data_IF_289392206622
#
_entry.id   IF_289392206622
#
_cell.length_a   1.000
_cell.length_b   1.000
_cell.length_c   1.000
_cell.angle_alpha   90.00
_cell.angle_beta   90.00
_cell.angle_gamma   90.00
#
_symmetry.space_group_name_H-M   'P 1'
#
loop_
_entity.id
_entity.type
_entity.pdbx_description
1 polymer ?
#
# COMPACT_ATOMS: atom_id res chain seq x y z
N UNK A 1 6.91 17.82 3.27
CA UNK A 1 7.83 17.05 3.91
C UNK A 1 8.35 17.91 4.73
N UNK A 2 8.61 18.61 5.14
CA UNK A 2 8.92 19.30 6.18
C UNK A 2 8.37 19.18 7.42
N UNK A 3 6.95 19.29 7.27
CA UNK A 3 5.31 19.55 7.79
C UNK A 3 5.59 17.92 9.07
N UNK A 4 5.86 16.85 8.13
CA UNK A 4 6.06 15.30 8.33
C UNK A 4 7.06 15.56 9.25
N UNK A 5 8.34 15.95 8.90
CA UNK A 5 9.85 15.86 9.45
C UNK A 5 9.60 16.74 11.14
N UNK A 6 8.76 18.20 11.34
CA UNK A 6 8.71 18.81 12.33
C UNK A 6 7.66 18.18 13.10
N UNK A 7 6.52 17.27 12.97
CA UNK A 7 5.57 16.35 13.28
C UNK A 7 6.59 15.72 14.22
N UNK A 8 7.34 14.74 13.80
CA UNK A 8 7.86 14.16 14.55
C UNK A 8 9.09 14.40 15.39
N UNK A 9 9.83 15.65 14.91
CA UNK A 9 10.88 15.97 15.56
C UNK A 9 10.08 16.96 17.11
N UNK A 10 8.92 17.78 16.92
CA UNK A 10 8.53 18.49 17.93
C UNK A 10 7.66 17.64 19.01
N UNK A 11 6.97 16.40 18.81
CA UNK A 11 6.64 15.28 19.56
C UNK A 11 7.55 14.55 20.24
N UNK A 12 8.82 14.36 19.51
CA UNK A 12 9.78 13.87 20.17
C UNK A 12 9.40 11.99 19.84
N UNK A 13 8.75 11.60 18.84
CA UNK A 13 8.23 10.49 18.66
C UNK A 13 8.86 9.50 16.93
N UNK A 14 10.05 10.03 16.85
CA UNK A 14 10.64 9.34 16.14
C UNK A 14 10.97 7.73 16.65
N UNK A 15 11.65 7.42 17.85
CA UNK A 15 11.87 6.25 18.52
C UNK A 15 10.66 5.43 18.76
N UNK A 16 9.50 5.70 19.20
CA UNK A 16 8.22 5.12 19.60
C UNK A 16 7.53 5.02 17.85
N UNK A 17 7.47 5.50 17.21
CA UNK A 17 7.02 5.19 15.56
C UNK A 17 7.41 4.28 14.88
N UNK A 18 8.80 3.88 15.19
CA UNK A 18 9.80 3.05 14.72
C UNK A 18 9.18 1.74 15.58
N UNK A 19 8.50 1.67 16.61
CA UNK A 19 8.30 0.51 17.44
C UNK A 19 7.36 -0.34 16.68
N UNK A 20 5.94 0.00 15.97
CA UNK A 20 5.45 -0.58 14.99
C UNK A 20 6.52 -1.74 14.18
N UNK A 21 7.50 -1.05 13.42
CA UNK A 21 8.28 -1.91 12.60
C UNK A 21 9.27 -2.67 13.08
N UNK A 22 9.49 -2.72 14.41
CA UNK A 22 9.88 -3.33 15.21
C UNK A 22 9.07 -4.66 15.73
N UNK A 23 8.03 -4.25 15.71
CA UNK A 23 7.37 -5.66 16.67
C UNK A 23 6.62 -6.13 14.84
N UNK A 24 6.64 -5.32 13.72
CA UNK A 24 6.10 -6.05 12.83
C UNK A 24 7.60 -6.99 12.70
N UNK A 25 8.39 -6.85 12.69
CA UNK A 25 9.39 -8.09 12.28
C UNK A 25 10.24 -8.60 13.28
N UNK A 26 9.34 -8.94 14.63
CA UNK A 26 9.52 -9.28 15.67
C UNK A 26 8.85 -10.53 15.91
N UNK A 27 7.55 -10.27 14.97
CA UNK A 27 6.45 -11.16 15.44
C UNK A 27 5.88 -11.91 13.90
N UNK A 28 6.64 -11.76 12.87
CA UNK A 28 6.64 -12.24 11.26
C UNK A 28 5.32 -11.78 10.99
N UNK A 29 4.65 -10.45 11.00
CA UNK A 29 3.50 -10.05 10.65
C UNK A 29 3.03 -10.23 9.30
N UNK A 30 3.61 -10.13 8.15
CA UNK A 30 4.03 -10.00 7.06
C UNK A 30 3.45 -11.52 6.62
N UNK A 31 3.22 -12.36 6.85
CA UNK A 31 3.38 -13.58 6.27
C UNK A 31 2.27 -14.43 6.53
N UNK A 32 0.83 -13.31 7.12
CA UNK A 32 -0.38 -13.45 7.40
C UNK A 32 -1.36 -12.95 6.97
N UNK A 33 -1.46 -12.37 5.83
CA UNK A 33 -2.89 -11.86 4.92
C UNK A 33 -3.77 -13.12 4.62
N UNK A 34 -4.36 -13.67 5.88
CA UNK A 34 -5.24 -14.33 5.48
C UNK A 34 -6.60 -14.21 5.68
N UNK A 35 -7.87 -14.66 5.00
CA UNK A 35 -8.99 -14.36 5.95
C UNK A 35 -9.57 -13.18 5.34
N UNK A 36 -9.32 -12.47 4.16
CA UNK A 36 -9.91 -11.37 3.26
C UNK A 36 -10.99 -11.41 2.86
N UNK A 37 -12.20 -10.81 3.48
CA UNK A 37 -13.40 -11.11 2.99
C UNK A 37 -13.77 -9.80 1.87
N UNK A 38 -13.11 -8.67 2.15
CA UNK A 38 -13.44 -7.62 1.40
C UNK A 38 -13.41 -7.56 0.34
N UNK A 39 -13.87 -6.57 -0.84
CA UNK A 39 -13.02 -6.69 -2.45
C UNK A 39 -11.83 -6.55 -2.29
N UNK A 40 -10.81 -6.81 -2.51
CA UNK A 40 -9.20 -6.47 -3.06
C UNK A 40 -8.87 -5.61 -3.79
N UNK A 41 -8.33 -4.47 -4.13
CA UNK A 41 -7.85 -3.53 -5.73
C UNK A 41 -6.08 -3.65 -4.95
N UNK A 42 -5.25 -4.19 -6.26
CA UNK A 42 -3.82 -4.12 -6.49
C UNK A 42 -3.40 -3.31 -7.31
N UNK A 43 -2.44 -2.32 -6.93
CA UNK A 43 -2.00 -1.20 -7.79
C UNK A 43 -0.84 -1.31 -7.73
N UNK A 44 0.35 -1.51 -8.88
CA UNK A 44 1.68 -1.62 -8.47
C UNK A 44 2.17 -0.18 -9.29
N UNK A 45 2.91 0.60 -8.51
CA UNK A 45 4.01 1.48 -8.55
C UNK A 45 5.06 0.97 -9.18
N UNK A 46 5.95 1.60 -10.03
CA UNK A 46 7.21 1.39 -10.78
C UNK A 46 8.17 1.26 -10.20
N UNK A 47 8.26 2.86 -9.26
CA UNK A 47 9.29 2.77 -8.56
C UNK A 47 9.26 2.58 -6.81
N UNK A 48 8.42 1.57 -6.66
CA UNK A 48 8.24 0.70 -5.50
C UNK A 48 8.92 -0.63 -5.94
N UNK A 49 9.68 -0.98 -3.93
CA UNK A 49 10.81 -1.76 -3.57
C UNK A 49 10.16 -2.92 -4.16
N UNK A 50 9.19 -3.23 -4.32
CA UNK A 50 8.23 -4.70 -4.27
C UNK A 50 7.13 -4.58 -5.56
N UNK A 51 7.57 -4.73 -6.65
CA UNK A 51 6.57 -5.16 -7.68
C UNK A 51 5.98 -6.50 -8.13
N UNK A 52 5.07 -6.55 -7.09
CA UNK A 52 4.09 -7.67 -6.94
C UNK A 52 3.54 -8.77 -7.96
N UNK A 53 3.93 -9.69 -9.04
CA UNK A 53 3.41 -9.95 -10.12
C UNK A 53 1.96 -10.23 -9.64
N UNK A 54 0.84 -10.23 -10.69
CA UNK A 54 -0.49 -10.40 -11.05
C UNK A 54 -0.50 -12.07 -10.29
N UNK A 55 -0.10 -12.91 -10.45
CA UNK A 55 0.17 -14.12 -10.08
C UNK A 55 -0.01 -14.28 -8.45
N UNK A 56 0.65 -13.30 -8.14
CA UNK A 56 0.65 -13.22 -5.94
C UNK A 56 -0.37 -12.55 -5.49
N UNK A 57 -1.08 -11.62 -6.36
CA UNK A 57 -2.45 -11.21 -5.79
C UNK A 57 -3.23 -11.81 -6.15
N UNK A 58 -3.59 -12.64 -7.35
CA UNK A 58 -4.13 -13.97 -7.28
C UNK A 58 -4.23 -15.26 -6.52
N UNK A 59 -2.81 -15.36 -6.31
CA UNK A 59 -2.53 -16.51 -5.16
C UNK A 59 -3.33 -15.90 -3.60
N UNK A 60 -3.08 -14.79 -3.19
CA UNK A 60 -3.23 -13.87 -2.08
C UNK A 60 -5.02 -13.82 -1.58
N UNK A 61 -5.72 -13.64 -2.78
CA UNK A 61 -6.89 -12.96 -3.15
C UNK A 61 -7.88 -13.53 -4.25
N UNK A 62 -7.78 -15.05 -4.20
CA UNK A 62 -8.22 -15.82 -5.23
C UNK A 62 -9.70 -15.83 -5.61
N UNK A 63 -10.62 -15.14 -4.53
CA UNK A 63 -12.20 -14.80 -4.56
C UNK A 63 -12.62 -13.30 -4.70
N UNK A 64 -11.17 -12.45 -3.95
CA UNK A 64 -11.69 -11.57 -3.65
C UNK A 64 -11.04 -9.81 -4.41
N UNK A 65 -9.96 -10.84 -5.61
CA UNK A 65 -9.25 -10.11 -6.28
C UNK A 65 -10.36 -8.89 -7.34
N UNK A 66 -10.63 -7.47 -7.12
CA UNK A 66 -12.00 -7.00 -8.03
C UNK A 66 -10.66 -6.34 -9.36
N UNK A 67 -9.78 -6.20 -9.07
CA UNK A 67 -9.01 -5.15 -9.63
C UNK A 67 -7.36 -5.49 -9.86
N UNK A 68 -6.37 -5.66 -10.73
CA UNK A 68 -4.75 -5.51 -10.98
C UNK A 68 -4.79 -4.76 -11.41
N UNK A 69 -3.74 -3.43 -11.84
CA UNK A 69 -3.15 -3.00 -12.25
C UNK A 69 -1.19 -2.42 -12.22
N UNK A 70 -0.88 -2.01 -13.55
CA UNK A 70 0.44 -1.71 -13.22
C UNK A 70 0.83 -0.61 -13.65
N UNK A 71 1.10 0.03 -13.31
CA UNK A 71 0.78 2.02 -13.35
C UNK A 71 2.15 2.29 -13.94
N UNK A 72 2.29 3.07 -15.02
CA UNK A 72 3.59 3.71 -15.31
C UNK A 72 4.55 4.50 -14.87
N UNK A 73 4.10 5.00 -13.92
CA UNK A 73 5.22 6.13 -13.02
C UNK A 73 4.23 6.46 -11.04
N UNK A 74 5.25 6.57 -10.53
CA UNK A 74 4.81 6.31 -8.79
C UNK A 74 5.86 6.03 -7.99
N UNK A 75 5.82 5.83 -7.44
CA UNK A 75 6.31 4.97 -5.81
C UNK A 75 5.87 5.34 -4.58
N UNK A 76 6.83 4.77 -3.76
CA UNK A 76 6.02 4.55 -2.66
C UNK A 76 5.21 5.67 -1.90
N UNK A 77 5.62 6.84 -2.35
CA UNK A 77 4.25 8.18 -1.98
C UNK A 77 3.47 8.39 -2.88
N UNK A 78 2.95 7.10 -3.72
CA UNK A 78 2.19 7.20 -4.98
C UNK A 78 1.10 8.76 -5.10
N UNK A 79 0.17 8.71 -4.05
CA UNK A 79 -0.56 9.68 -3.49
C UNK A 79 -0.27 10.76 -3.59
N UNK A 80 1.18 11.01 -2.99
CA UNK A 80 1.62 12.47 -3.09
C UNK A 80 2.44 12.73 -4.38
N UNK A 81 3.33 11.71 -4.96
CA UNK A 81 4.20 11.53 -6.30
C UNK A 81 3.15 12.17 -7.59
N UNK A 82 2.00 11.24 -7.48
CA UNK A 82 1.25 11.57 -8.33
C UNK A 82 -0.49 11.47 -8.13
N UNK A 83 -1.03 12.52 -7.60
CA UNK A 83 -2.13 12.38 -6.65
C UNK A 83 -3.10 12.33 -7.86
N UNK A 84 -3.05 12.62 -8.93
CA UNK A 84 -4.51 12.57 -10.53
C UNK A 84 -4.11 11.13 -10.48
N UNK A 85 -3.24 10.48 -10.92
CA UNK A 85 -3.19 9.33 -11.06
C UNK A 85 -3.46 8.26 -10.41
N UNK A 86 -3.52 8.24 -8.95
CA UNK A 86 -3.67 8.04 -7.83
C UNK A 86 -5.18 7.59 -7.65
N UNK A 87 -5.53 8.84 -7.66
CA UNK A 87 -7.56 9.09 -7.45
C UNK A 87 -8.11 8.61 -8.80
N UNK A 88 -7.47 8.44 -9.99
CA UNK A 88 -7.83 7.70 -11.16
C UNK A 88 -7.97 6.63 -10.95
N UNK A 89 -6.97 5.61 -10.17
CA UNK A 89 -7.01 4.12 -10.24
C UNK A 89 -7.69 3.75 -8.73
N UNK A 90 -7.71 4.92 -8.16
CA UNK A 90 -8.90 4.33 -6.96
C UNK A 90 -9.93 4.14 -7.57
N UNK A 91 -10.64 5.47 -8.64
CA UNK A 91 -11.97 4.84 -8.95
C UNK A 91 -11.99 4.22 -10.12
N UNK A 92 -10.97 3.47 -10.76
CA UNK A 92 -11.11 2.59 -11.70
C UNK A 92 -10.89 1.27 -10.50
N UNK A 93 -10.57 1.21 -9.89
CA UNK A 93 -10.36 -0.28 -8.66
C UNK A 93 -11.71 -0.32 -8.05
N UNK A 94 -12.67 0.61 -7.87
CA UNK A 94 -13.74 0.02 -6.89
C UNK A 94 -14.80 0.60 -7.92
N UNK A 95 -14.80 0.81 -9.15
CA UNK A 95 -16.09 1.04 -9.63
C UNK A 95 -17.24 0.23 -9.78
N UNK A 96 -16.57 -1.14 -9.76
CA UNK A 96 -17.81 -2.51 -9.70
C UNK A 96 -18.63 -2.31 -8.38
N UNK A 97 -18.07 -1.56 -7.77
CA UNK A 97 -18.77 -1.25 -6.07
C UNK A 97 -19.61 -0.11 -5.59
N UNK A 98 -19.94 0.76 -6.53
CA UNK A 98 -20.79 2.10 -7.02
C UNK A 98 -22.08 1.62 -7.21
#
# INVERSE_FOLDING_TARGET
MLDNITMFWLTNTGVSSSKSYWEFLAYGSFANVRNVTIPVAVSVFPDELYQAPRSWAEGAYPDNLIHYNRLDRGGHFAAWEQPQLFAEEMRAAFRSLR
#
